data_IF_235530982086
#
_entry.id   IF_235530982086
#
_cell.length_a   1.000
_cell.length_b   1.000
_cell.length_c   1.000
_cell.angle_alpha   90.00
_cell.angle_beta   90.00
_cell.angle_gamma   90.00
#
_symmetry.space_group_name_H-M   'P 1'
#
loop_
_entity.id
_entity.type
_entity.pdbx_description
1 polymer ?
#
# COMPACT_ATOMS: atom_id res chain seq x y z
N UNK A 1 -40.75 -5.69 7.39
CA UNK A 1 -40.49 -3.97 6.95
C UNK A 1 -40.83 -3.73 8.36
N UNK A 2 -40.28 -2.52 8.98
CA UNK A 2 -41.21 -2.22 10.44
C UNK A 2 -42.20 -1.19 10.31
N UNK A 3 -43.30 -1.47 11.20
CA UNK A 3 -43.93 -0.69 11.20
C UNK A 3 -43.66 0.79 11.07
N UNK A 4 -44.25 1.97 10.32
CA UNK A 4 -43.77 2.81 10.20
C UNK A 4 -44.10 3.79 11.52
N UNK A 5 -43.09 5.00 12.24
CA UNK A 5 -43.32 5.20 13.71
C UNK A 5 -44.30 6.41 13.69
N UNK A 6 -45.84 6.67 14.59
CA UNK A 6 -46.22 7.18 14.61
C UNK A 6 -45.66 8.94 15.70
N UNK A 7 -45.44 10.13 14.80
CA UNK A 7 -44.68 10.94 15.30
C UNK A 7 -44.96 11.83 16.67
N UNK A 8 -46.13 11.69 16.91
CA UNK A 8 -47.16 11.94 18.27
C UNK A 8 -46.80 11.28 18.94
N UNK A 9 -47.72 10.12 18.89
CA UNK A 9 -47.56 8.78 19.99
C UNK A 9 -45.66 8.92 20.34
N UNK A 10 -44.53 8.80 19.80
CA UNK A 10 -42.84 9.33 19.96
C UNK A 10 -42.98 10.26 21.02
N UNK A 11 -43.73 11.45 20.76
CA UNK A 11 -43.45 12.57 21.34
C UNK A 11 -43.90 12.77 22.82
N UNK A 12 -45.76 12.08 22.87
CA UNK A 12 -45.92 12.11 23.82
C UNK A 12 -45.46 10.86 24.80
N UNK A 13 -44.75 9.84 24.52
CA UNK A 13 -43.87 8.91 25.10
C UNK A 13 -43.01 9.58 26.26
N UNK A 14 -42.49 11.22 25.72
CA UNK A 14 -41.00 11.65 26.43
C UNK A 14 -41.58 12.48 27.71
N UNK A 15 -42.94 12.90 27.67
CA UNK A 15 -43.73 13.38 28.70
C UNK A 15 -43.91 12.47 30.21
N UNK A 16 -44.48 13.14 31.04
CA UNK A 16 -45.16 12.41 32.15
C UNK A 16 -46.60 11.93 31.89
N UNK A 17 -46.77 11.10 32.30
CA UNK A 17 -48.01 10.28 32.26
C UNK A 17 -49.14 11.34 32.59
N UNK A 18 -49.07 12.55 33.66
CA UNK A 18 -49.89 13.66 33.93
C UNK A 18 -50.25 14.60 32.72
N UNK A 19 -48.76 15.41 32.62
CA UNK A 19 -48.43 15.84 30.96
C UNK A 19 -49.09 15.51 30.06
N UNK A 20 -48.79 14.09 29.83
CA UNK A 20 -49.89 13.81 28.41
C UNK A 20 -51.64 14.13 28.77
N UNK A 21 -51.47 13.98 29.84
CA UNK A 21 -53.02 13.51 30.16
C UNK A 21 -53.43 15.20 30.11
N UNK A 22 -53.17 16.41 30.52
CA UNK A 22 -53.28 17.33 30.43
C UNK A 22 -53.41 18.05 29.20
N UNK A 23 -52.45 17.90 28.05
CA UNK A 23 -52.32 18.16 26.98
C UNK A 23 -53.53 17.41 25.93
N UNK A 24 -53.79 15.61 26.26
CA UNK A 24 -54.48 15.05 25.20
C UNK A 24 -55.62 14.40 26.13
N UNK A 25 -55.84 14.98 27.33
CA UNK A 25 -57.00 14.52 27.83
C UNK A 25 -58.77 14.86 26.93
N UNK A 26 -59.84 14.38 27.52
CA UNK A 26 -60.69 14.34 26.71
C UNK A 26 -61.52 15.89 26.63
N UNK A 27 -61.10 16.84 27.28
CA UNK A 27 -61.08 18.43 27.86
C UNK A 27 -60.12 19.05 26.43
N UNK A 28 -59.50 18.51 26.19
CA UNK A 28 -58.32 19.15 25.32
C UNK A 28 -58.96 18.99 23.94
N UNK A 29 -57.86 19.88 23.03
CA UNK A 29 -57.97 20.57 21.56
C UNK A 29 -57.83 18.89 21.01
N UNK A 30 -56.86 18.17 21.40
CA UNK A 30 -56.23 17.08 20.73
C UNK A 30 -56.28 15.68 21.21
N UNK A 31 -57.90 15.80 21.96
CA UNK A 31 -58.25 14.61 22.64
C UNK A 31 -58.50 13.44 22.19
N UNK A 32 -56.63 12.26 22.66
CA UNK A 32 -56.96 11.39 21.75
C UNK A 32 -55.73 10.14 23.17
N UNK A 33 -55.91 10.60 23.93
CA UNK A 33 -55.58 9.90 25.03
C UNK A 33 -56.29 8.95 25.90
N UNK A 34 -55.79 7.81 25.75
CA UNK A 34 -56.83 6.72 25.66
C UNK A 34 -55.92 5.50 27.13
N UNK A 35 -57.13 5.35 28.38
CA UNK A 35 -56.38 5.06 29.29
C UNK A 35 -55.99 3.18 29.15
N UNK A 36 -56.34 3.00 28.49
CA UNK A 36 -56.10 1.43 28.39
C UNK A 36 -55.37 1.28 27.34
N UNK A 37 -54.64 2.18 26.51
CA UNK A 37 -53.96 1.69 25.37
C UNK A 37 -52.66 2.73 25.64
N UNK A 38 -52.89 3.92 25.95
CA UNK A 38 -51.29 5.12 25.94
C UNK A 38 -49.99 4.43 26.81
N UNK A 39 -50.70 3.81 27.94
CA UNK A 39 -49.46 3.78 28.95
C UNK A 39 -48.92 2.75 28.32
N UNK A 40 -49.27 1.70 27.73
CA UNK A 40 -48.42 0.43 27.16
C UNK A 40 -47.62 0.92 25.98
N UNK A 41 -48.41 1.44 25.34
CA UNK A 41 -47.88 2.49 23.85
C UNK A 41 -46.77 3.03 24.28
N UNK A 42 -47.00 3.88 25.30
CA UNK A 42 -45.54 4.89 25.55
C UNK A 42 -44.26 4.16 26.35
N UNK A 43 -44.78 2.84 26.67
CA UNK A 43 -43.81 2.32 27.39
C UNK A 43 -43.23 1.17 26.29
N UNK A 44 -43.42 1.00 25.02
CA UNK A 44 -43.30 0.52 23.84
C UNK A 44 -41.78 1.50 22.92
N UNK A 45 -42.59 3.34 23.20
CA UNK A 45 -42.05 3.56 22.38
C UNK A 45 -41.01 4.18 22.94
N UNK A 46 -40.91 4.05 24.21
CA UNK A 46 -39.21 4.26 25.39
C UNK A 46 -38.60 3.71 24.71
N UNK A 47 -38.94 2.33 25.01
CA UNK A 47 -37.80 1.26 25.01
C UNK A 47 -37.28 0.61 23.62
N UNK A 48 -38.47 0.90 22.96
CA UNK A 48 -37.94 0.59 21.26
C UNK A 48 -36.87 0.29 20.84
N UNK A 49 -35.49 1.55 21.50
CA UNK A 49 -34.03 2.04 20.46
C UNK A 49 -33.62 0.53 21.56
N UNK A 50 -33.86 0.20 22.35
CA UNK A 50 -32.84 -0.71 23.20
C UNK A 50 -33.68 -2.04 22.62
N UNK A 51 -34.39 -2.15 22.64
CA UNK A 51 -35.67 -3.78 22.28
C UNK A 51 -34.87 -3.80 20.48
N UNK A 52 -34.67 -2.87 19.90
CA UNK A 52 -34.10 -3.22 18.24
C UNK A 52 -32.99 -3.48 18.70
N UNK A 53 -32.24 -2.79 19.54
CA UNK A 53 -30.83 -2.99 19.55
C UNK A 53 -30.27 -4.33 20.24
N UNK A 54 -31.21 -4.75 21.25
CA UNK A 54 -30.92 -6.11 21.53
C UNK A 54 -31.17 -7.05 19.98
N UNK A 55 -32.39 -6.24 19.69
CA UNK A 55 -32.71 -7.90 18.67
C UNK A 55 -31.58 -8.04 17.34
N UNK A 56 -30.61 -6.83 17.01
CA UNK A 56 -29.96 -6.77 16.30
C UNK A 56 -28.90 -7.56 16.67
N UNK A 57 -28.64 -7.51 18.03
CA UNK A 57 -27.10 -8.18 18.64
C UNK A 57 -27.58 -9.51 18.38
N UNK A 58 -28.58 -10.22 18.89
CA UNK A 58 -28.72 -11.55 18.52
C UNK A 58 -29.24 -11.81 17.05
N UNK A 59 -29.08 -11.37 16.37
CA UNK A 59 -29.21 -11.81 15.19
C UNK A 59 -28.02 -11.95 14.28
N UNK A 60 -26.72 -10.59 14.66
CA UNK A 60 -25.36 -11.33 14.07
C UNK A 60 -25.03 -11.66 15.24
N UNK A 61 -24.90 -12.35 16.22
CA UNK A 61 -24.81 -13.61 16.72
C UNK A 61 -25.28 -14.99 16.44
N UNK A 62 -26.58 -14.62 15.80
CA UNK A 62 -26.74 -15.82 15.38
C UNK A 62 -26.55 -16.24 13.59
N UNK A 63 -25.95 -15.60 13.21
CA UNK A 63 -25.52 -15.49 11.84
C UNK A 63 -24.59 -15.24 11.27
N UNK A 64 -23.43 -15.21 12.46
CA UNK A 64 -21.45 -14.99 12.24
C UNK A 64 -21.53 -16.36 12.00
N UNK A 65 -21.17 -16.48 10.47
CA UNK A 65 -20.35 -17.63 9.65
C UNK A 65 -19.27 -17.30 10.42
N UNK A 66 -18.92 -18.55 10.82
CA UNK A 66 -16.83 -18.06 10.95
C UNK A 66 -16.56 -18.02 9.66
N UNK A 67 -15.44 -17.13 9.53
CA UNK A 67 -14.88 -17.28 8.31
C UNK A 67 -13.83 -18.31 8.28
N UNK A 68 -13.80 -19.02 6.97
CA UNK A 68 -12.70 -20.13 6.98
C UNK A 68 -11.40 -19.44 7.27
N UNK A 69 -10.49 -20.15 8.29
CA UNK A 69 -8.88 -19.85 8.52
C UNK A 69 -8.47 -20.15 7.07
N UNK A 70 -7.49 -19.07 6.73
CA UNK A 70 -6.40 -19.16 5.47
C UNK A 70 -5.05 -19.47 5.60
N UNK A 71 -5.46 -20.50 6.06
CA UNK A 71 -4.03 -20.82 6.86
C UNK A 71 -2.65 -21.67 5.52
N UNK A 72 -2.47 -20.30 4.95
CA UNK A 72 -1.48 -20.00 3.73
C UNK A 72 0.27 -20.90 4.42
N UNK A 73 0.54 -21.69 4.07
CA UNK A 73 1.82 -22.10 4.79
C UNK A 73 2.92 -21.28 3.54
N UNK A 74 3.34 -20.70 4.09
CA UNK A 74 4.85 -20.45 3.54
C UNK A 74 6.22 -21.38 3.65
N UNK A 75 6.69 -21.55 2.48
CA UNK A 75 7.84 -22.60 2.29
C UNK A 75 8.90 -21.88 2.01
N UNK A 76 10.00 -21.49 2.84
CA UNK A 76 11.13 -21.22 1.93
C UNK A 76 12.34 -21.94 1.48
N UNK A 77 12.24 -21.91 0.16
CA UNK A 77 13.21 -22.68 -0.77
C UNK A 77 14.67 -21.86 -0.58
N UNK A 78 15.94 -22.74 -0.13
CA UNK A 78 17.57 -22.03 -0.08
C UNK A 78 17.92 -22.49 -1.47
N UNK A 79 18.00 -20.63 -2.07
CA UNK A 79 18.28 -20.82 -3.46
C UNK A 79 20.08 -20.97 -3.76
N UNK A 80 20.96 -21.74 -3.89
CA UNK A 80 22.05 -22.03 -4.36
C UNK A 80 22.68 -21.30 -5.33
N UNK A 81 22.64 -20.28 -5.42
CA UNK A 81 22.99 -19.47 -6.74
C UNK A 81 24.53 -19.24 -6.86
N UNK A 82 24.74 -19.78 -8.33
CA UNK A 82 26.42 -19.33 -8.16
C UNK A 82 26.64 -17.33 -7.98
N UNK A 83 27.78 -16.83 -7.69
CA UNK A 83 28.11 -15.80 -7.32
C UNK A 83 27.85 -15.09 -9.04
N UNK A 84 27.53 -13.86 -9.12
CA UNK A 84 27.10 -13.27 -10.53
C UNK A 84 27.55 -12.38 -10.57
N UNK A 85 28.49 -11.55 -11.89
CA UNK A 85 28.69 -10.00 -12.05
C UNK A 85 27.69 -9.15 -13.22
N UNK A 86 27.05 -8.29 -12.75
CA UNK A 86 26.09 -6.86 -13.26
C UNK A 86 26.73 -5.61 -13.71
N UNK A 87 27.06 -5.60 -14.92
CA UNK A 87 27.75 -4.19 -15.82
C UNK A 87 26.61 -3.20 -15.95
N UNK A 88 26.83 -2.42 -15.75
CA UNK A 88 25.89 -1.24 -15.68
C UNK A 88 26.38 -0.33 -16.32
N UNK A 89 25.95 0.00 -17.77
CA UNK A 89 26.63 0.85 -18.46
C UNK A 89 25.78 2.13 -18.84
N UNK A 90 26.16 3.37 -18.38
CA UNK A 90 25.37 4.77 -18.25
C UNK A 90 25.75 5.57 -19.41
N UNK A 91 24.29 4.99 -21.03
CA UNK A 91 24.81 5.71 -21.95
C UNK A 91 23.54 5.72 -22.43
N UNK A 92 22.79 6.64 -23.59
CA UNK A 92 21.41 6.74 -24.04
C UNK A 92 21.73 6.03 -25.40
N UNK A 93 19.94 6.17 -25.49
CA UNK A 93 19.03 5.45 -26.10
C UNK A 93 19.66 5.31 -27.77
N UNK A 94 20.49 6.22 -28.47
CA UNK A 94 21.09 5.69 -30.09
C UNK A 94 22.00 4.82 -29.78
N UNK A 95 22.27 3.81 -30.46
CA UNK A 95 23.37 2.75 -30.75
C UNK A 95 24.77 3.42 -30.71
N UNK A 96 24.67 4.47 -31.32
CA UNK A 96 26.07 4.95 -31.72
C UNK A 96 26.69 5.93 -30.56
N UNK A 97 25.56 6.19 -29.53
CA UNK A 97 25.92 7.47 -28.45
C UNK A 97 26.95 6.87 -27.67
N UNK A 98 27.92 7.95 -27.27
CA UNK A 98 28.93 7.61 -25.90
C UNK A 98 28.47 7.12 -25.13
N UNK A 99 29.62 5.90 -24.55
CA UNK A 99 29.60 5.65 -22.79
C UNK A 99 29.77 6.69 -22.12
N UNK A 100 29.39 7.22 -21.28
CA UNK A 100 29.59 8.21 -20.48
C UNK A 100 30.12 7.81 -19.41
N UNK A 101 29.50 6.22 -18.35
CA UNK A 101 30.21 6.14 -17.22
C UNK A 101 29.74 4.44 -16.84
N UNK A 102 30.34 3.97 -16.59
CA UNK A 102 30.02 2.30 -16.13
C UNK A 102 30.18 1.63 -14.68
N UNK A 103 29.09 1.21 -14.17
CA UNK A 103 29.55 0.44 -12.54
C UNK A 103 29.72 -1.24 -12.71
N UNK A 104 30.28 -1.91 -11.87
CA UNK A 104 30.00 -3.28 -11.54
C UNK A 104 29.52 -3.47 -10.30
N UNK A 105 28.81 -4.84 -10.26
CA UNK A 105 28.15 -5.19 -8.73
C UNK A 105 28.25 -6.10 -8.98
N UNK A 106 28.67 -7.28 -7.91
CA UNK A 106 28.51 -8.85 -7.48
C UNK A 106 27.65 -8.95 -6.91
N UNK A 107 26.51 -9.86 -6.84
CA UNK A 107 25.59 -10.36 -6.40
C UNK A 107 25.34 -11.84 -6.15
N UNK A 108 25.00 -12.55 -5.37
CA UNK A 108 24.76 -13.49 -4.93
C UNK A 108 23.02 -14.15 -4.51
N UNK A 109 22.23 -14.53 -5.10
CA UNK A 109 21.05 -14.29 -4.98
C UNK A 109 20.37 -12.69 -4.78
N UNK A 110 19.86 -12.57 -3.50
CA UNK A 110 19.69 -11.64 -3.32
C UNK A 110 20.56 -11.00 -2.58
N UNK A 111 22.09 -11.18 -2.17
CA UNK A 111 22.81 -10.83 -1.29
C UNK A 111 24.28 -9.75 -2.35
N UNK A 112 24.53 -8.74 -2.21
CA UNK A 112 24.84 -7.75 -3.14
C UNK A 112 26.89 -8.39 -2.43
N UNK A 113 27.79 -9.30 -2.93
CA UNK A 113 28.90 -9.00 -2.09
C UNK A 113 30.38 -8.23 -2.63
N UNK A 114 29.82 -7.30 -3.61
CA UNK A 114 30.56 -6.65 -3.59
C UNK A 114 30.36 -5.36 -4.97
N UNK A 115 30.90 -4.31 -4.85
CA UNK A 115 30.91 -2.86 -5.39
C UNK A 115 32.07 -2.62 -5.85
N UNK A 116 32.02 -2.30 -7.35
CA UNK A 116 33.17 -1.67 -8.13
C UNK A 116 32.29 -0.11 -8.64
N UNK A 117 33.25 0.98 -7.99
CA UNK A 117 32.41 2.46 -7.63
C UNK A 117 32.30 2.61 -8.90
N UNK A 118 31.26 3.45 -9.63
CA UNK A 118 31.14 4.08 -10.92
C UNK A 118 32.19 4.69 -11.59
N UNK A 119 32.94 4.62 -12.30
CA UNK A 119 34.03 5.30 -13.11
C UNK A 119 33.50 6.16 -14.62
N UNK A 120 33.92 7.36 -14.51
CA UNK A 120 33.30 8.03 -16.15
C UNK A 120 34.64 8.07 -17.04
N UNK A 121 33.53 7.63 -17.86
CA UNK A 121 34.33 6.97 -19.28
C UNK A 121 34.49 8.16 -20.64
N UNK A 122 34.00 9.31 -19.91
CA UNK A 122 34.14 10.30 -20.73
C UNK A 122 35.89 10.82 -21.18
N UNK A 123 36.22 10.35 -22.54
CA UNK A 123 38.11 10.49 -23.01
C UNK A 123 38.54 9.12 -22.82
N UNK A 124 37.82 8.04 -22.54
CA UNK A 124 37.90 6.56 -22.56
C UNK A 124 38.07 6.00 -24.55
N UNK A 125 38.86 5.26 -25.07
CA UNK A 125 38.38 4.81 -26.15
C UNK A 125 37.91 3.44 -25.94
N UNK A 126 37.26 2.86 -26.68
CA UNK A 126 36.67 1.44 -26.50
C UNK A 126 37.98 0.72 -25.98
N UNK A 127 39.06 0.51 -27.20
CA UNK A 127 40.20 -0.01 -26.07
C UNK A 127 40.42 -0.03 -24.67
N UNK A 128 40.39 0.94 -24.14
CA UNK A 128 40.80 1.56 -22.63
C UNK A 128 39.64 0.67 -22.09
N UNK A 129 38.50 0.92 -22.58
CA UNK A 129 37.21 0.47 -21.69
C UNK A 129 37.02 -1.01 -21.90
N UNK A 130 37.19 -1.54 -22.46
CA UNK A 130 37.43 -3.36 -22.69
C UNK A 130 38.87 -3.77 -21.53
N UNK A 131 39.59 -2.85 -22.20
CA UNK A 131 41.24 -2.98 -20.78
C UNK A 131 40.75 -3.26 -19.60
N UNK A 132 40.28 -2.01 -18.88
CA UNK A 132 39.34 -1.79 -17.45
C UNK A 132 38.72 -2.84 -17.36
N UNK A 133 37.71 -3.61 -17.85
CA UNK A 133 36.76 -4.78 -18.06
C UNK A 133 37.26 -6.13 -17.82
N UNK A 134 38.76 -6.21 -18.28
CA UNK A 134 39.35 -7.44 -18.19
C UNK A 134 40.19 -7.36 -16.85
N UNK A 135 40.52 -6.31 -16.75
CA UNK A 135 41.36 -5.71 -15.20
C UNK A 135 39.78 -6.33 -13.85
N UNK A 136 38.87 -6.18 -14.65
CA UNK A 136 37.59 -6.08 -13.19
C UNK A 136 37.47 -7.67 -13.85
N UNK A 137 36.98 -8.29 -14.54
CA UNK A 137 37.25 -9.44 -14.56
C UNK A 137 37.85 -10.44 -14.05
N UNK A 138 39.72 -9.82 -13.91
CA UNK A 138 40.50 -10.51 -12.96
C UNK A 138 40.62 -10.44 -11.78
N UNK A 139 39.91 -9.49 -11.22
CA UNK A 139 39.56 -9.54 -9.92
C UNK A 139 38.39 -10.31 -9.48
N UNK A 140 37.25 -10.05 -10.27
CA UNK A 140 36.49 -10.93 -10.10
C UNK A 140 36.60 -12.36 -9.90
N UNK A 141 37.08 -12.81 -10.86
CA UNK A 141 37.26 -14.11 -10.84
C UNK A 141 38.35 -14.61 -9.99
N UNK A 142 39.36 -13.88 -8.82
CA UNK A 142 40.62 -14.13 -8.34
C UNK A 142 39.44 -13.97 -6.89
N UNK A 143 38.51 -13.47 -6.50
CA UNK A 143 38.11 -13.73 -5.38
C UNK A 143 36.44 -14.07 -5.46
N UNK A 144 35.37 -14.26 -6.82
CA UNK A 144 34.70 -15.05 -6.68
C UNK A 144 34.37 -15.85 -7.56
N UNK A 145 35.45 -16.27 -8.62
CA UNK A 145 35.24 -17.41 -9.14
C UNK A 145 34.59 -16.75 -10.78
N UNK A 146 34.25 -15.67 -10.94
CA UNK A 146 33.33 -15.05 -11.76
C UNK A 146 34.28 -14.93 -13.27
N UNK A 147 34.21 -15.50 -14.16
CA UNK A 147 34.88 -15.33 -15.44
C UNK A 147 34.32 -14.34 -16.98
N UNK A 148 33.16 -14.15 -16.74
CA UNK A 148 32.37 -13.48 -17.66
C UNK A 148 31.32 -11.98 -16.81
N UNK A 149 30.65 -11.30 -17.54
CA UNK A 149 29.40 -10.51 -17.21
C UNK A 149 28.43 -10.94 -17.22
N UNK A 150 27.61 -10.96 -16.93
CA UNK A 150 25.86 -10.67 -17.35
C UNK A 150 25.28 -9.73 -18.37
N UNK A 151 24.71 -10.03 -19.40
CA UNK A 151 24.40 -9.05 -20.28
C UNK A 151 24.60 -7.79 -19.95
N UNK A 152 24.76 -7.02 -20.16
CA UNK A 152 25.30 -5.27 -19.31
C UNK A 152 23.74 -4.51 -19.45
N UNK A 153 23.98 -4.06 -18.11
CA UNK A 153 21.87 -3.72 -18.18
C UNK A 153 22.83 -2.09 -18.34
N UNK A 154 21.74 -1.08 -19.45
CA UNK A 154 21.49 -0.03 -19.74
C UNK A 154 20.83 0.96 -18.98
N UNK A 155 21.14 1.88 -18.41
CA UNK A 155 21.20 3.04 -17.81
C UNK A 155 21.18 4.48 -18.25
N UNK A 156 20.43 5.85 -18.09
CA UNK A 156 20.73 6.71 -18.60
C UNK A 156 21.36 7.47 -17.95
N UNK A 157 22.33 8.37 -18.67
CA UNK A 157 23.44 9.40 -18.41
C UNK A 157 22.89 9.54 -16.76
N UNK A 158 21.56 9.99 -17.11
CA UNK A 158 20.93 11.16 -15.93
C UNK A 158 21.16 10.28 -14.73
N UNK A 159 21.04 9.31 -14.60
CA UNK A 159 21.10 7.91 -13.22
C UNK A 159 22.40 7.69 -13.19
N UNK A 160 23.40 8.26 -13.31
CA UNK A 160 24.58 8.31 -13.06
C UNK A 160 24.96 8.85 -11.44
N UNK A 161 25.74 7.60 -10.66
CA UNK A 161 25.65 7.29 -9.33
C UNK A 161 27.35 8.11 -8.98
N UNK A 162 28.31 8.75 -9.78
CA UNK A 162 28.88 9.35 -9.49
C UNK A 162 28.39 10.93 -8.90
N UNK A 163 29.04 11.29 -7.70
CA UNK A 163 28.69 12.70 -7.38
C UNK A 163 29.19 14.06 -8.09
N UNK A 164 28.74 14.88 -8.04
CA UNK A 164 28.52 16.03 -8.97
C UNK A 164 28.91 15.49 -10.58
N UNK A 165 28.29 14.62 -10.84
CA UNK A 165 28.14 14.44 -12.08
C UNK A 165 27.59 14.77 -13.37
N UNK A 166 28.16 15.91 -13.88
CA UNK A 166 27.37 16.85 -15.31
C UNK A 166 26.20 16.51 -15.78
N UNK A 167 26.21 15.31 -16.10
CA UNK A 167 24.65 14.88 -16.78
C UNK A 167 23.85 14.39 -15.92
N UNK A 168 23.88 14.35 -14.53
CA UNK A 168 22.59 13.96 -13.41
C UNK A 168 21.32 15.38 -13.34
N UNK A 169 22.24 16.64 -13.88
CA UNK A 169 21.07 17.73 -13.59
C UNK A 169 21.05 18.15 -15.00
N UNK A 170 19.98 17.88 -15.59
CA UNK A 170 19.32 18.02 -16.92
C UNK A 170 19.52 19.62 -17.49
N UNK A 171 19.50 20.76 -16.35
CA UNK A 171 19.78 22.35 -16.53
C UNK A 171 21.09 22.40 -17.94
N UNK A 172 21.40 21.48 -17.84
CA UNK A 172 22.76 22.04 -18.51
C UNK A 172 23.66 21.69 -20.12
N UNK A 173 22.05 20.93 -20.57
CA UNK A 173 21.57 20.38 -21.74
C UNK A 173 21.87 20.63 -23.23
N UNK A 174 20.73 21.99 -22.64
CA UNK A 174 20.27 23.19 -23.83
C UNK A 174 20.87 23.61 -24.51
N UNK A 175 22.39 24.09 -24.35
CA UNK A 175 23.06 25.28 -24.75
C UNK A 175 24.38 24.60 -25.25
N UNK A 176 23.98 24.02 -26.58
CA UNK A 176 24.93 23.72 -27.61
C UNK A 176 24.06 23.59 -28.81
#
# INVERSE_FOLDING_TARGET
>A
MGRPINKLCLECSKLSQKEAISLHGPETTTACWNPKTCPRKRSHYRHRRENNEKQRAHYRDRNSKPAPAETTETFSIPVQAPPVALLYLYKEKPKDAHLHAMAVSVWQGSEKLAEIEAVHCMGMTNTQVNRYLKEVLRVLRERYGITEFEPPIRMEPSECEIVDCPLKDKRHVQTA
#
